data_IF_849823563003
#
_entry.id   IF_849823563003
#
_cell.length_a   1.000
_cell.length_b   1.000
_cell.length_c   1.000
_cell.angle_alpha   90.00
_cell.angle_beta   90.00
_cell.angle_gamma   90.00
#
_symmetry.space_group_name_H-M   'P 1'
#
loop_
_entity.id
_entity.type
_entity.pdbx_description
1 polymer ?
#
# COMPACT_ATOMS: atom_id res chain seq x y z
N UNK A 1 -0.64 -1.52 34.35
CA UNK A 1 -0.62 -0.52 34.79
C UNK A 1 -1.72 -0.08 33.40
N UNK A 2 -3.17 -0.32 34.07
CA UNK A 2 -4.66 0.35 33.62
C UNK A 2 -5.59 -0.25 34.15
N UNK A 3 -5.32 0.57 35.31
CA UNK A 3 -7.18 0.11 35.85
C UNK A 3 -7.64 1.69 35.46
N UNK A 4 -7.84 2.25 33.95
CA UNK A 4 -8.69 2.91 34.14
C UNK A 4 -9.92 2.44 33.98
N UNK A 5 -10.49 3.19 35.38
CA UNK A 5 -11.97 3.15 35.34
C UNK A 5 -13.10 2.92 34.19
N UNK A 6 -13.36 2.05 33.70
CA UNK A 6 -14.41 1.36 32.67
C UNK A 6 -15.79 2.29 32.20
N UNK A 7 -15.99 3.48 33.49
CA UNK A 7 -16.79 4.28 33.40
C UNK A 7 -16.34 5.37 32.26
N UNK A 8 -16.96 5.16 30.71
CA UNK A 8 -17.22 6.24 30.05
C UNK A 8 -17.81 6.97 30.44
N UNK A 9 -16.68 8.43 30.42
CA UNK A 9 -17.16 10.02 31.20
C UNK A 9 -18.40 9.58 30.21
N UNK A 10 -19.43 10.24 30.69
CA UNK A 10 -20.51 10.43 29.89
C UNK A 10 -21.05 11.97 29.66
N UNK A 11 -21.61 11.67 28.32
CA UNK A 11 -21.66 13.19 27.73
C UNK A 11 -22.74 13.99 28.34
N UNK A 12 -22.01 15.09 28.98
CA UNK A 12 -23.23 16.14 29.71
C UNK A 12 -24.27 16.86 28.69
N UNK A 13 -25.70 16.72 28.78
CA UNK A 13 -26.31 17.72 27.81
C UNK A 13 -25.83 18.85 28.45
N UNK A 14 -25.95 19.69 27.25
CA UNK A 14 -26.44 21.41 27.71
C UNK A 14 -27.16 21.74 28.44
N UNK A 15 -28.16 21.03 28.51
CA UNK A 15 -29.63 21.00 29.34
C UNK A 15 -29.63 21.00 30.77
N UNK A 16 -27.95 20.00 31.20
CA UNK A 16 -27.77 20.26 32.45
C UNK A 16 -26.51 21.27 33.26
N UNK A 17 -26.46 22.11 32.17
CA UNK A 17 -25.39 23.06 32.58
C UNK A 17 -25.64 23.98 33.34
N UNK A 18 -25.55 24.91 34.23
CA UNK A 18 -25.86 26.21 34.85
C UNK A 18 -26.20 27.28 33.59
N UNK A 19 -27.01 27.96 33.48
CA UNK A 19 -27.71 28.78 32.43
C UNK A 19 -26.08 29.50 32.22
N UNK A 20 -25.37 30.07 32.66
CA UNK A 20 -24.25 30.62 32.57
C UNK A 20 -23.12 29.78 32.14
N UNK A 21 -23.22 28.67 32.29
CA UNK A 21 -21.53 27.43 31.20
C UNK A 21 -22.92 27.09 30.20
N UNK A 22 -23.74 27.36 30.20
CA UNK A 22 -24.51 27.33 29.13
C UNK A 22 -24.55 28.03 27.88
N UNK A 23 -24.07 29.37 28.13
CA UNK A 23 -24.04 30.40 27.33
C UNK A 23 -22.97 30.75 26.90
N UNK A 24 -21.44 29.76 27.92
CA UNK A 24 -20.34 30.05 27.83
C UNK A 24 -20.00 28.86 25.94
N UNK A 25 -20.80 27.67 26.74
CA UNK A 25 -20.58 26.99 25.54
C UNK A 25 -21.38 26.98 23.76
N UNK A 26 -22.58 27.38 24.57
CA UNK A 26 -22.77 28.21 22.96
C UNK A 26 -22.30 29.27 22.41
N UNK A 27 -21.67 30.08 22.91
CA UNK A 27 -20.95 31.25 22.40
C UNK A 27 -19.33 30.78 21.83
N UNK A 28 -18.94 29.40 22.36
CA UNK A 28 -17.43 29.29 21.83
C UNK A 28 -17.98 28.37 20.74
N UNK A 29 -19.46 27.44 20.63
CA UNK A 29 -19.49 26.66 19.53
C UNK A 29 -19.74 28.19 18.05
N UNK A 30 -20.50 29.14 18.49
CA UNK A 30 -20.90 30.43 17.74
C UNK A 30 -19.58 30.50 17.18
N UNK A 31 -18.20 30.93 18.03
CA UNK A 31 -17.18 31.45 17.80
C UNK A 31 -16.80 30.22 17.12
N UNK A 32 -17.01 29.24 17.01
CA UNK A 32 -15.86 28.11 15.78
C UNK A 32 -16.62 28.44 14.38
N UNK A 33 -17.91 28.49 14.62
CA UNK A 33 -18.36 29.06 13.14
C UNK A 33 -18.48 30.23 12.06
N UNK A 34 -18.50 31.00 13.25
CA UNK A 34 -17.21 32.28 12.92
C UNK A 34 -16.78 32.30 12.28
N UNK A 35 -15.46 31.56 12.72
CA UNK A 35 -14.16 30.67 12.21
C UNK A 35 -14.34 30.54 10.35
N UNK A 36 -14.93 29.39 10.12
CA UNK A 36 -15.86 28.86 9.36
C UNK A 36 -15.84 29.72 8.49
N UNK A 37 -16.86 31.00 8.57
CA UNK A 37 -16.89 31.88 7.95
C UNK A 37 -15.79 32.58 7.18
N UNK A 38 -15.39 33.08 8.16
CA UNK A 38 -13.26 33.77 7.51
C UNK A 38 -12.51 32.73 6.33
N UNK A 39 -12.60 31.43 6.70
CA UNK A 39 -12.00 30.56 5.91
C UNK A 39 -12.84 30.27 4.45
N UNK A 40 -14.27 29.94 4.66
CA UNK A 40 -15.18 30.78 3.16
C UNK A 40 -15.25 32.03 2.83
N UNK A 41 -15.03 33.06 3.57
CA UNK A 41 -15.61 34.08 2.88
C UNK A 41 -14.23 35.25 2.08
N UNK A 42 -13.15 34.01 1.03
CA UNK A 42 -12.09 34.92 1.13
C UNK A 42 -11.55 35.76 -0.12
N UNK A 43 -12.84 36.33 -0.36
CA UNK A 43 -12.58 37.51 -2.11
C UNK A 43 -13.02 38.84 -1.45
N UNK A 44 -14.22 38.83 -0.40
CA UNK A 44 -15.04 40.10 -0.52
C UNK A 44 -14.48 41.42 0.91
N UNK A 45 -13.21 42.07 0.53
CA UNK A 45 -12.75 43.42 1.14
C UNK A 45 -12.51 43.98 2.27
N UNK A 46 -11.18 44.48 2.65
CA UNK A 46 -10.92 45.51 3.86
C UNK A 46 -10.79 45.11 5.20
N UNK A 47 -10.95 43.23 5.96
CA UNK A 47 -10.50 43.06 7.04
C UNK A 47 -10.19 41.91 7.00
N UNK A 48 -8.62 41.93 6.38
CA UNK A 48 -8.03 40.51 6.14
C UNK A 48 -7.24 40.62 7.18
N UNK A 49 -7.96 39.99 8.41
CA UNK A 49 -7.24 39.31 9.52
C UNK A 49 -6.60 38.10 9.12
N UNK A 50 -5.36 37.82 8.82
CA UNK A 50 -4.85 36.76 8.59
C UNK A 50 -5.74 35.65 9.20
N UNK A 51 -5.68 34.32 8.67
CA UNK A 51 -6.64 33.32 9.16
C UNK A 51 -5.39 32.79 10.43
N UNK A 52 -3.84 32.91 10.62
CA UNK A 52 -3.24 32.64 11.91
C UNK A 52 -3.98 33.29 13.02
N UNK A 53 -4.01 34.64 12.60
CA UNK A 53 -4.05 35.58 13.51
C UNK A 53 -5.66 35.30 14.43
N UNK A 54 -6.59 34.83 13.19
CA UNK A 54 -8.04 34.23 13.86
C UNK A 54 -8.18 32.75 14.43
N UNK A 55 -7.46 31.79 13.86
CA UNK A 55 -7.15 30.56 14.56
C UNK A 55 -6.57 30.71 15.95
N UNK A 56 -5.47 31.75 16.19
CA UNK A 56 -4.74 32.31 17.43
C UNK A 56 -5.64 32.48 18.23
N UNK A 57 -6.83 33.69 18.12
CA UNK A 57 -7.66 34.26 18.96
C UNK A 57 -8.75 33.38 19.39
N UNK A 58 -9.25 32.18 18.24
CA UNK A 58 -9.97 31.04 18.63
C UNK A 58 -9.39 30.17 19.49
N UNK A 59 -8.07 29.84 19.62
CA UNK A 59 -7.35 29.03 20.54
C UNK A 59 -7.64 29.88 21.78
N UNK A 60 -6.86 30.94 22.43
CA UNK A 60 -6.56 32.08 23.90
C UNK A 60 -8.45 31.99 24.01
N UNK A 61 -9.14 31.85 23.38
CA UNK A 61 -10.75 32.05 23.92
C UNK A 61 -11.32 30.57 24.58
N UNK A 62 -11.39 29.82 23.73
CA UNK A 62 -11.63 28.27 23.69
C UNK A 62 -10.48 27.68 24.89
N UNK A 63 -8.94 28.21 24.92
CA UNK A 63 -8.13 27.88 26.00
C UNK A 63 -9.12 28.45 27.52
N UNK A 64 -9.27 29.59 27.40
CA UNK A 64 -8.95 30.26 28.94
C UNK A 64 -10.36 29.71 29.67
N UNK A 65 -11.65 29.06 28.20
CA UNK A 65 -12.96 29.02 29.15
C UNK A 65 -12.99 27.49 29.96
N UNK A 66 -12.13 26.78 28.47
CA UNK A 66 -11.73 25.33 28.69
C UNK A 66 -11.23 25.19 30.32
N UNK A 67 -9.86 25.61 30.15
CA UNK A 67 -9.70 25.69 31.65
C UNK A 67 -9.94 26.46 32.95
N UNK A 68 -11.02 26.90 32.21
CA UNK A 68 -12.02 27.69 33.74
C UNK A 68 -12.86 26.94 34.11
N UNK A 69 -13.49 25.87 32.90
CA UNK A 69 -14.88 25.08 32.86
C UNK A 69 -14.22 23.77 31.92
N UNK A 70 -13.44 22.98 32.73
CA UNK A 70 -13.37 21.36 31.96
C UNK A 70 -14.51 21.04 31.76
N UNK A 71 -15.91 21.01 32.19
CA UNK A 71 -17.25 20.36 31.62
C UNK A 71 -17.80 20.80 30.43
N UNK A 72 -17.09 22.44 29.80
CA UNK A 72 -17.23 22.30 28.53
C UNK A 72 -16.71 21.63 27.47
N UNK A 73 -16.13 20.98 27.66
CA UNK A 73 -15.38 20.59 26.65
C UNK A 73 -15.75 18.47 26.90
N UNK A 74 -16.67 18.37 27.94
CA UNK A 74 -17.48 17.19 28.17
C UNK A 74 -19.26 17.46 27.84
N UNK A 75 -19.47 18.71 27.40
CA UNK A 75 -20.69 19.04 27.02
C UNK A 75 -20.90 18.79 25.43
N UNK A 76 -22.66 18.50 25.19
CA UNK A 76 -23.03 18.41 23.66
C UNK A 76 -24.49 18.98 24.42
N UNK A 77 -24.72 19.39 22.72
CA UNK A 77 -25.92 19.75 22.13
C UNK A 77 -27.13 19.02 22.64
N UNK A 78 -28.02 19.36 23.30
CA UNK A 78 -29.19 17.70 23.06
C UNK A 78 -29.67 17.57 22.04
N UNK A 79 -29.85 18.61 20.83
CA UNK A 79 -30.55 19.05 19.60
C UNK A 79 -30.30 17.55 19.11
N UNK A 80 -28.85 18.09 18.61
CA UNK A 80 -27.86 16.89 17.52
C UNK A 80 -26.58 15.86 17.88
N UNK A 81 -26.17 16.56 19.29
CA UNK A 81 -25.79 15.74 20.26
C UNK A 81 -23.92 16.11 19.71
N UNK A 82 -23.91 17.46 18.94
CA UNK A 82 -22.69 18.23 18.38
C UNK A 82 -21.69 18.71 19.92
N UNK A 83 -20.50 18.53 20.55
CA UNK A 83 -19.75 18.61 21.14
C UNK A 83 -18.64 19.78 20.47
N UNK A 84 -17.61 20.45 21.55
CA UNK A 84 -17.16 21.55 21.09
C UNK A 84 -15.99 20.65 20.23
N UNK A 85 -15.93 19.69 20.37
CA UNK A 85 -14.28 18.89 19.78
C UNK A 85 -14.78 18.61 18.18
N UNK A 86 -16.13 17.87 18.24
CA UNK A 86 -17.10 17.67 16.83
C UNK A 86 -17.00 18.88 15.64
N UNK A 87 -17.26 20.16 16.27
CA UNK A 87 -17.38 21.34 16.14
C UNK A 87 -16.23 21.86 15.05
N UNK A 88 -15.19 21.50 15.98
CA UNK A 88 -13.57 22.47 16.02
C UNK A 88 -13.22 21.52 14.48
N UNK A 89 -13.34 19.93 14.81
CA UNK A 89 -12.72 19.08 13.54
C UNK A 89 -13.94 19.97 12.34
N UNK A 90 -14.80 19.43 12.36
CA UNK A 90 -16.35 19.86 11.02
C UNK A 90 -15.89 20.97 10.38
N UNK A 91 -15.41 21.96 11.24
CA UNK A 91 -15.24 23.09 11.00
C UNK A 91 -14.29 24.58 10.78
N UNK A 92 -13.19 23.51 11.25
CA UNK A 92 -11.65 24.32 11.13
C UNK A 92 -10.83 24.10 10.08
N UNK A 93 -10.86 23.07 9.16
CA UNK A 93 -10.11 22.56 7.91
C UNK A 93 -8.46 22.23 8.30
N UNK A 94 -8.19 22.24 9.39
CA UNK A 94 -6.82 21.80 10.03
C UNK A 94 -6.32 22.64 10.74
N UNK A 95 -6.55 24.60 10.64
CA UNK A 95 -5.93 25.13 11.00
C UNK A 95 -6.09 25.33 12.33
N UNK A 96 -7.04 24.48 13.29
CA UNK A 96 -7.06 24.85 14.38
C UNK A 96 -6.36 23.45 14.87
N UNK A 97 -5.54 22.42 15.02
CA UNK A 97 -4.84 21.60 15.48
C UNK A 97 -4.48 21.87 16.92
N UNK A 98 -3.93 22.91 17.24
CA UNK A 98 -3.55 22.98 18.66
C UNK A 98 -4.88 23.23 19.67
N UNK A 99 -6.12 23.78 18.91
CA UNK A 99 -7.05 24.29 19.92
C UNK A 99 -7.86 22.72 20.02
N UNK A 100 -8.11 21.83 18.79
CA UNK A 100 -8.10 20.28 18.48
C UNK A 100 -7.70 19.35 20.02
N UNK A 101 -5.77 19.37 20.03
CA UNK A 101 -5.71 19.03 20.80
C UNK A 101 -5.96 19.51 22.13
N UNK A 102 -5.49 20.54 22.72
CA UNK A 102 -6.33 21.17 23.98
C UNK A 102 -7.65 20.47 24.77
N UNK A 103 -8.38 20.61 24.00
CA UNK A 103 -9.97 20.09 23.67
C UNK A 103 -9.90 18.39 23.79
N UNK A 104 -9.03 17.99 23.31
CA UNK A 104 -8.90 16.37 23.62
C UNK A 104 -7.54 16.24 25.03
N UNK A 105 -7.01 16.73 25.10
CA UNK A 105 -6.64 16.40 26.87
C UNK A 105 -7.27 16.90 27.70
N UNK A 106 -8.35 17.73 27.43
CA UNK A 106 -9.28 18.07 28.80
C UNK A 106 -9.73 16.86 28.52
N UNK A 107 -10.55 16.11 27.59
CA UNK A 107 -11.68 14.85 27.60
C UNK A 107 -11.23 14.27 26.57
N UNK A 108 -10.04 13.32 26.64
CA UNK A 108 -9.97 12.03 25.49
C UNK A 108 -10.89 11.31 25.00
N UNK A 109 -12.02 10.82 26.34
CA UNK A 109 -13.44 9.63 25.91
C UNK A 109 -14.53 10.90 24.89
N UNK A 110 -14.44 12.11 24.46
CA UNK A 110 -15.12 12.67 23.47
C UNK A 110 -14.80 12.02 22.15
N UNK A 111 -13.28 11.88 22.20
CA UNK A 111 -13.37 10.79 20.12
C UNK A 111 -13.64 9.61 20.59
N UNK A 112 -14.20 9.05 21.27
CA UNK A 112 -15.32 7.73 21.08
C UNK A 112 -16.46 7.94 21.12
N UNK A 113 -16.70 9.12 21.23
CA UNK A 113 -18.30 9.79 21.56
C UNK A 113 -19.33 9.84 20.13
N UNK A 114 -20.06 8.61 19.63
CA UNK A 114 -20.81 8.46 18.28
C UNK A 114 -22.14 8.87 18.86
N UNK A 115 -22.89 9.19 17.61
CA UNK A 115 -24.64 9.88 17.77
C UNK A 115 -25.59 8.66 17.40
N UNK A 116 -25.19 7.36 18.25
CA UNK A 116 -26.15 6.51 18.52
C UNK A 116 -27.15 5.87 17.23
N UNK A 117 -26.52 6.63 15.63
CA UNK A 117 -26.87 6.15 14.85
C UNK A 117 -26.34 4.84 14.21
N UNK A 118 -27.04 3.13 14.12
CA UNK A 118 -26.49 2.15 14.07
C UNK A 118 -26.02 1.90 13.03
N UNK A 119 -26.24 2.87 11.50
CA UNK A 119 -26.38 2.78 10.42
C UNK A 119 -25.06 3.76 9.82
N UNK A 120 -24.74 4.75 10.35
CA UNK A 120 -23.62 5.32 10.73
C UNK A 120 -22.62 5.34 11.35
N UNK A 121 -22.33 4.25 12.17
CA UNK A 121 -22.04 3.75 13.47
C UNK A 121 -20.59 4.32 13.80
N UNK A 122 -19.82 4.71 12.55
CA UNK A 122 -18.49 5.05 12.37
C UNK A 122 -18.25 6.01 11.89
N UNK A 123 -18.91 6.70 11.13
CA UNK A 123 -18.82 8.37 10.86
C UNK A 123 -19.24 9.38 11.27
N UNK A 124 -19.78 9.18 12.73
CA UNK A 124 -20.09 10.42 13.76
C UNK A 124 -18.86 10.51 14.62
N UNK A 125 -18.37 9.70 14.97
CA UNK A 125 -17.12 9.80 16.54
C UNK A 125 -16.01 10.56 15.95
N UNK A 126 -15.55 11.32 16.32
CA UNK A 126 -14.04 12.69 16.46
C UNK A 126 -13.10 11.88 16.18
N UNK A 127 -12.71 10.35 16.41
CA UNK A 127 -11.91 9.83 16.25
C UNK A 127 -11.59 9.54 14.75
N UNK A 128 -13.02 9.32 13.76
CA UNK A 128 -12.90 8.81 12.67
C UNK A 128 -13.00 9.96 11.84
N UNK A 129 -13.32 11.26 12.31
CA UNK A 129 -13.67 12.17 11.51
C UNK A 129 -11.90 12.98 11.37
N UNK A 130 -11.32 12.78 12.56
CA UNK A 130 -9.95 13.03 12.43
C UNK A 130 -8.86 12.17 11.70
N UNK A 131 -9.14 10.96 10.97
CA UNK A 131 -8.80 9.87 10.72
C UNK A 131 -8.84 10.08 9.40
N UNK A 132 -10.22 10.55 8.95
CA UNK A 132 -10.87 10.47 7.33
C UNK A 132 -10.16 12.24 6.79
N UNK A 133 -10.11 13.08 7.66
CA UNK A 133 -9.70 14.53 7.39
C UNK A 133 -8.20 14.37 6.86
N UNK A 134 -7.54 14.66 5.94
CA UNK A 134 -6.43 14.46 5.51
C UNK A 134 -5.59 15.62 6.31
N UNK A 135 -5.90 16.88 7.08
CA UNK A 135 -5.26 17.87 7.41
C UNK A 135 -5.20 17.21 9.06
N UNK A 136 -6.25 17.36 9.62
CA UNK A 136 -6.77 16.47 10.76
C UNK A 136 -5.73 15.02 11.46
N UNK A 137 -5.14 14.38 10.52
CA UNK A 137 -4.80 12.90 10.47
C UNK A 137 -3.41 13.07 11.12
N UNK A 138 -2.72 14.30 11.63
CA UNK A 138 -1.79 14.89 11.43
C UNK A 138 -1.63 14.47 13.22
N UNK A 139 -2.35 14.68 13.95
CA UNK A 139 -3.26 14.51 15.30
C UNK A 139 -3.05 12.91 15.78
N UNK A 140 -3.36 11.91 14.63
CA UNK A 140 -3.30 10.47 15.12
C UNK A 140 -1.99 10.13 16.06
N UNK A 141 -0.43 10.53 15.89
CA UNK A 141 0.54 9.95 16.13
C UNK A 141 0.59 10.73 17.60
N UNK A 142 0.22 11.74 17.81
CA UNK A 142 0.02 11.97 18.68
C UNK A 142 -0.77 11.65 19.79
N UNK A 143 -1.87 11.60 19.59
CA UNK A 143 -3.33 10.70 20.16
C UNK A 143 -2.90 9.08 21.27
N UNK A 144 -2.13 8.58 19.60
CA UNK A 144 -1.66 7.05 20.32
C UNK A 144 -0.42 7.28 20.99
N UNK A 145 0.12 7.81 20.91
CA UNK A 145 1.09 7.84 21.92
C UNK A 145 0.73 8.43 23.15
N UNK A 146 -0.71 9.40 23.70
CA UNK A 146 -0.85 9.93 24.63
C UNK A 146 -2.20 9.54 25.44
N UNK A 147 -2.86 8.65 24.25
CA UNK A 147 -3.89 7.96 24.82
C UNK A 147 -4.06 6.50 24.26
N UNK A 148 -3.19 5.53 24.23
CA UNK A 148 -3.27 4.21 23.27
C UNK A 148 -4.33 3.60 22.97
N UNK A 149 -5.33 3.93 24.62
CA UNK A 149 -6.80 2.95 25.11
C UNK A 149 -7.83 3.42 23.61
N UNK A 150 -7.63 4.52 23.21
CA UNK A 150 -7.88 5.30 22.52
C UNK A 150 -8.60 4.05 21.15
N UNK A 151 -7.29 3.54 20.59
CA UNK A 151 -7.37 2.09 19.83
C UNK A 151 -7.39 0.80 19.90
N UNK A 152 -7.02 0.94 21.16
CA UNK A 152 -7.64 -0.19 21.84
C UNK A 152 -9.20 -0.36 22.47
N UNK A 153 -9.88 0.50 22.33
CA UNK A 153 -11.29 0.49 22.85
C UNK A 153 -12.36 -0.61 21.89
N UNK A 154 -12.95 -1.02 22.24
CA UNK A 154 -14.02 -1.65 21.33
C UNK A 154 -14.28 -1.23 19.80
N UNK A 155 -14.83 -0.21 19.94
CA UNK A 155 -15.15 0.20 18.66
C UNK A 155 -14.09 0.31 17.51
N UNK A 156 -13.20 1.12 18.32
CA UNK A 156 -11.58 1.07 17.30
C UNK A 156 -11.03 -0.81 16.76
N UNK A 157 -11.69 -1.44 17.71
CA UNK A 157 -11.12 -2.75 17.33
C UNK A 157 -11.86 -3.05 16.00
N UNK A 158 -13.03 -3.09 16.39
CA UNK A 158 -14.16 -3.08 15.16
C UNK A 158 -13.98 -2.80 13.97
N UNK A 159 -14.14 -1.11 14.17
CA UNK A 159 -13.82 -0.03 12.79
C UNK A 159 -12.15 0.61 13.10
N UNK A 160 -11.16 -0.03 12.76
CA UNK A 160 -10.23 0.98 12.69
C UNK A 160 -9.98 2.24 12.26
N UNK A 161 -9.53 3.28 13.05
CA UNK A 161 -9.85 4.47 12.72
C UNK A 161 -8.78 5.01 11.83
N UNK A 162 -6.97 4.33 11.97
CA UNK A 162 -6.08 4.82 11.18
C UNK A 162 -6.30 4.46 9.89
N UNK A 163 -7.28 2.90 9.68
CA UNK A 163 -7.90 2.86 8.08
C UNK A 163 -8.17 3.86 6.98
N UNK A 164 -9.03 5.04 7.75
CA UNK A 164 -9.50 5.84 7.40
C UNK A 164 -8.60 6.76 6.92
N UNK A 165 -7.60 6.76 7.80
CA UNK A 165 -5.76 7.83 7.80
C UNK A 165 -5.26 6.99 6.45
N UNK A 166 -5.22 5.72 6.67
CA UNK A 166 -4.67 5.51 5.07
C UNK A 166 -5.43 5.85 3.83
N UNK A 167 -6.87 5.25 4.06
CA UNK A 167 -7.59 5.47 2.46
C UNK A 167 -7.55 7.12 2.40
N UNK A 168 -7.58 8.19 3.38
CA UNK A 168 -7.41 9.85 2.99
C UNK A 168 -6.49 9.69 2.12
N UNK A 169 -5.13 9.37 2.00
CA UNK A 169 -3.64 9.52 1.44
C UNK A 169 -4.44 9.36 0.08
N UNK A 170 -4.96 8.20 -0.54
CA UNK A 170 -4.84 8.17 -1.70
C UNK A 170 -5.91 9.00 -2.34
N UNK A 171 -6.88 9.50 -1.38
CA UNK A 171 -8.06 10.34 -2.34
C UNK A 171 -7.70 11.64 -2.45
N UNK A 172 -7.38 11.69 -1.14
CA UNK A 172 -7.12 14.02 -0.94
C UNK A 172 -5.44 14.31 -1.23
N UNK A 173 -5.59 15.47 -0.87
CA UNK A 173 -4.17 16.49 -1.29
C UNK A 173 -3.28 16.03 0.06
N UNK A 174 -2.48 15.05 -0.31
CA UNK A 174 -1.80 14.84 0.58
C UNK A 174 -0.13 15.49 1.07
N UNK A 175 0.25 16.60 1.69
CA UNK A 175 1.57 17.11 2.03
C UNK A 175 2.63 16.02 2.35
N UNK A 176 3.94 16.26 2.06
CA UNK A 176 5.00 15.18 2.85
C UNK A 176 4.71 15.01 4.44
N UNK A 177 4.41 16.27 4.97
CA UNK A 177 4.00 16.26 6.43
C UNK A 177 2.92 15.09 6.94
N UNK A 178 2.09 14.92 6.00
CA UNK A 178 1.28 13.72 6.33
C UNK A 178 1.47 12.61 6.00
N UNK A 179 2.46 12.30 5.58
CA UNK A 179 2.80 11.11 4.45
C UNK A 179 4.11 10.33 6.08
N UNK A 180 4.80 11.96 6.54
CA UNK A 180 5.98 11.03 7.88
C UNK A 180 4.96 11.13 8.80
N UNK A 181 3.92 11.77 9.42
CA UNK A 181 2.73 11.53 10.34
C UNK A 181 2.47 10.48 10.20
N UNK A 182 1.88 9.59 9.08
CA UNK A 182 1.55 8.03 8.93
C UNK A 182 2.64 7.13 9.49
N UNK A 183 3.91 7.06 8.93
CA UNK A 183 5.03 5.95 9.52
C UNK A 183 5.21 6.22 10.81
N UNK A 184 5.56 7.55 11.40
CA UNK A 184 5.48 7.82 12.89
C UNK A 184 4.37 7.60 13.66
N UNK A 185 3.05 7.05 13.02
CA UNK A 185 1.98 6.42 13.99
C UNK A 185 1.99 5.12 13.67
N UNK A 186 2.56 4.44 12.47
CA UNK A 186 2.35 3.08 12.82
C UNK A 186 3.90 2.74 13.57
N UNK A 187 5.05 3.57 13.69
CA UNK A 187 6.03 3.08 14.47
C UNK A 187 5.61 3.70 15.57
N UNK A 188 4.56 4.32 16.11
CA UNK A 188 4.26 4.13 17.62
C UNK A 188 3.22 3.10 17.73
N UNK A 189 2.27 2.25 16.94
CA UNK A 189 1.12 1.36 16.74
C UNK A 189 1.24 0.39 15.57
N UNK A 190 2.33 -0.78 15.89
CA UNK A 190 2.72 -1.21 14.89
C UNK A 190 1.72 -2.47 14.35
N UNK A 191 1.15 -2.77 15.73
CA UNK A 191 -0.15 -3.62 15.54
C UNK A 191 -0.83 -3.34 14.62
N UNK A 192 -1.59 -2.08 14.30
CA UNK A 192 -2.17 -1.42 13.54
C UNK A 192 -2.23 -1.95 12.01
N UNK A 193 -0.62 -2.70 11.24
CA UNK A 193 -0.30 -3.02 10.29
C UNK A 193 -1.34 -4.15 10.23
N UNK A 194 -1.79 -4.72 11.40
CA UNK A 194 -2.40 -6.03 11.20
C UNK A 194 -3.88 -6.22 11.59
N UNK A 195 -4.83 -4.98 11.82
CA UNK A 195 -5.95 -4.31 11.77
C UNK A 195 -6.22 -4.51 10.87
N UNK A 196 -7.65 -5.15 10.60
CA UNK A 196 -8.46 -4.98 9.38
C UNK A 196 -10.16 -4.03 9.71
N UNK A 197 -10.81 -3.94 9.02
CA UNK A 197 -12.51 -3.14 9.05
C UNK A 197 -12.98 -4.66 9.28
N UNK A 198 -13.59 -4.88 9.85
CA UNK A 198 -14.51 -6.64 9.89
C UNK A 198 -15.69 -6.61 8.97
N UNK A 199 -16.36 -5.08 8.86
CA UNK A 199 -16.94 -4.73 7.44
C UNK A 199 -16.19 -5.73 5.92
N UNK A 200 -15.10 -5.69 6.26
CA UNK A 200 -14.27 -6.19 5.25
C UNK A 200 -13.86 -4.93 3.80
N UNK A 201 -14.18 -4.13 3.83
CA UNK A 201 -14.47 -2.88 3.17
C UNK A 201 -12.92 -2.05 2.54
N UNK A 202 -11.63 -2.12 3.21
CA UNK A 202 -10.19 -2.10 2.93
C UNK A 202 -9.16 -3.21 3.13
N UNK A 203 -9.98 -3.99 3.40
CA UNK A 203 -8.46 -4.98 4.27
C UNK A 203 -7.37 -4.86 5.01
N UNK A 204 -6.05 -5.12 4.98
CA UNK A 204 -5.10 -4.52 5.64
C UNK A 204 -4.65 -2.96 5.59
N UNK A 205 -4.24 -2.26 6.18
CA UNK A 205 -3.73 -0.98 6.01
C UNK A 205 -2.55 -1.03 4.82
N UNK A 206 -1.77 -2.07 4.29
CA UNK A 206 -1.00 -2.21 3.04
C UNK A 206 -2.11 -2.37 1.73
N UNK A 207 -3.04 -2.83 1.85
CA UNK A 207 -3.95 -3.12 0.51
C UNK A 207 -4.80 -1.60 0.34
N UNK A 208 -5.42 -0.71 1.55
CA UNK A 208 -5.88 0.15 0.97
C UNK A 208 -4.85 1.12 0.73
N UNK A 209 -3.26 1.05 0.22
CA UNK A 209 -2.35 2.04 0.14
C UNK A 209 -2.75 1.76 -2.10
N UNK A 210 -3.28 0.58 -2.39
CA UNK A 210 -3.65 0.50 -3.69
C UNK A 210 -5.42 1.02 -4.04
N UNK A 211 -6.22 1.61 -2.94
CA UNK A 211 -7.42 1.03 -3.37
C UNK A 211 -7.90 2.89 -3.57
N UNK A 212 -6.85 3.98 -3.55
CA UNK A 212 -7.74 5.54 -3.84
C UNK A 212 -7.60 5.85 -4.87
N UNK A 213 -7.76 6.85 -5.34
CA UNK A 213 -7.80 7.86 -6.79
C UNK A 213 -6.81 8.26 -7.21
N UNK A 214 -5.70 8.26 -6.07
CA UNK A 214 -4.12 8.32 -6.28
C UNK A 214 -3.41 7.54 -7.27
N UNK A 215 -1.68 8.42 -7.50
CA UNK A 215 -0.60 7.05 -7.46
C UNK A 215 -0.37 6.71 -6.14
N UNK A 216 0.03 5.25 -5.86
CA UNK A 216 0.34 4.54 -4.83
C UNK A 216 1.74 5.29 -4.74
N UNK A 217 1.99 5.38 -3.70
CA UNK A 217 3.52 5.87 -2.81
C UNK A 217 4.28 4.24 -2.94
N UNK A 218 5.45 3.96 -3.59
CA UNK A 218 5.80 2.63 -3.58
C UNK A 218 7.18 2.34 -2.19
N UNK A 219 7.35 3.32 -1.68
CA UNK A 219 8.44 3.80 -0.46
C UNK A 219 7.16 3.19 0.89
N UNK A 220 6.31 4.04 1.03
CA UNK A 220 5.47 3.62 1.92
C UNK A 220 4.82 2.30 1.75
N UNK A 221 4.26 1.13 0.73
CA UNK A 221 3.49 0.32 0.24
C UNK A 221 5.14 -0.45 0.86
N UNK A 222 6.07 -0.59 0.42
CA UNK A 222 7.12 -1.49 0.45
C UNK A 222 7.28 -1.19 2.42
N UNK A 223 7.36 -0.15 2.96
CA UNK A 223 7.96 -0.33 4.45
C UNK A 223 6.57 -1.25 5.38
N UNK A 224 5.63 -1.16 4.47
CA UNK A 224 4.29 -1.59 5.37
C UNK A 224 4.23 -3.02 4.96
N UNK A 225 4.47 -3.62 3.70
CA UNK A 225 5.09 -4.76 3.64
C UNK A 225 5.98 -5.73 4.28
N UNK A 226 6.81 -4.47 4.20
CA UNK A 226 8.38 -5.26 5.20
C UNK A 226 8.03 -5.54 6.64
N UNK A 227 7.54 -4.33 7.06
CA UNK A 227 6.99 -4.61 8.53
C UNK A 227 6.16 -5.20 8.95
N UNK A 228 4.95 -6.03 8.24
CA UNK A 228 4.03 -6.94 8.25
C UNK A 228 3.81 -7.55 6.98
N UNK A 229 4.53 -8.67 6.87
CA UNK A 229 4.16 -9.56 5.47
C UNK A 229 3.13 -10.03 5.15
N UNK A 230 2.82 -10.47 6.43
CA UNK A 230 1.32 -11.43 6.39
C UNK A 230 0.27 -10.79 5.28
N UNK A 231 0.34 -9.01 5.70
CA UNK A 231 -0.79 -8.49 4.56
C UNK A 231 -0.44 -8.49 3.33
N UNK A 232 0.61 -8.62 2.92
CA UNK A 232 0.86 -9.08 1.41
C UNK A 232 0.35 -10.64 0.61
N UNK A 233 0.10 -11.44 1.92
CA UNK A 233 -0.94 -12.87 1.58
C UNK A 233 -2.69 -13.02 1.43
N UNK A 234 -2.92 -11.37 1.85
CA UNK A 234 -4.28 -11.32 1.83
C UNK A 234 -4.67 -11.23 1.03
N UNK A 235 -5.87 -12.01 0.67
CA UNK A 235 -6.65 -12.41 -1.09
C UNK A 235 -7.91 -11.48 -0.46
N UNK A 236 -7.86 -10.12 -1.35
CA UNK A 236 -8.90 -9.28 -1.62
C UNK A 236 -10.51 -10.40 -2.37
N UNK A 237 -11.24 -9.48 -2.18
CA UNK A 237 -12.30 -9.80 -2.78
C UNK A 237 -12.00 -10.16 -4.52
N UNK A 238 -12.68 -11.06 -4.91
CA UNK A 238 -12.85 -11.91 -5.91
C UNK A 238 -11.22 -12.95 -6.35
N UNK A 239 -10.85 -13.02 -5.20
CA UNK A 239 -10.06 -13.96 -5.32
C UNK A 239 -8.28 -13.48 -5.55
N UNK A 240 -8.45 -12.09 -5.58
CA UNK A 240 -7.20 -11.29 -6.04
C UNK A 240 -6.62 -10.93 -4.88
N UNK A 241 -4.80 -11.39 -5.45
CA UNK A 241 -3.85 -11.28 -3.94
C UNK A 241 -3.55 -9.55 -4.47
N UNK A 242 -2.59 -9.18 -3.79
CA UNK A 242 -1.47 -7.98 -3.84
C UNK A 242 -1.29 -7.44 -5.17
N UNK A 243 -0.57 -8.73 -5.66
CA UNK A 243 0.27 -8.69 -7.02
C UNK A 243 -1.08 -7.80 -8.14
N UNK A 244 -2.18 -9.14 -7.84
CA UNK A 244 -3.50 -9.04 -9.09
C UNK A 244 -3.99 -7.73 -9.27
N UNK A 245 -3.88 -7.02 -7.67
CA UNK A 245 -4.26 -5.30 -7.62
C UNK A 245 -3.34 -4.60 -8.08
N UNK A 246 -1.91 -4.48 -7.86
CA UNK A 246 -1.00 -3.75 -8.34
C UNK A 246 -0.95 -3.97 -10.23
N UNK A 247 -0.85 -5.09 -10.90
CA UNK A 247 -0.79 -5.38 -12.10
C UNK A 247 -2.88 -4.52 -13.02
N UNK A 248 -3.22 -4.75 -11.96
CA UNK A 248 -4.79 -4.01 -12.71
C UNK A 248 -4.33 -2.48 -12.43
N UNK A 249 -3.76 -2.14 -11.50
CA UNK A 249 -3.45 -0.23 -11.24
C UNK A 249 -2.51 -0.02 -12.86
N UNK A 250 -1.87 -0.97 -12.96
CA UNK A 250 -0.93 -0.04 -14.55
C UNK A 250 -2.10 -0.52 -15.59
N UNK A 251 -2.92 -0.88 -15.19
CA UNK A 251 -3.63 -0.91 -17.01
C UNK A 251 -5.07 0.17 -16.60
N UNK A 252 -5.19 0.41 -15.58
CA UNK A 252 -6.41 1.19 -15.43
C UNK A 252 -5.46 2.61 -16.58
N UNK A 253 -6.77 3.12 -17.36
CA UNK A 253 -6.62 4.48 -17.81
C UNK A 253 -6.78 5.42 -18.03
N UNK A 254 -6.15 6.62 -17.74
CA UNK A 254 -6.81 7.81 -17.21
C UNK A 254 -8.00 8.23 -17.52
N UNK A 255 -8.18 8.67 -16.27
CA UNK A 255 -9.97 8.76 -16.16
C UNK A 255 -9.45 10.39 -17.10
N UNK A 256 -10.23 10.76 -17.94
CA UNK A 256 -10.41 12.16 -18.66
C UNK A 256 -11.47 12.84 -17.76
N UNK A 257 -12.53 12.56 -16.72
CA UNK A 257 -13.26 13.23 -15.81
C UNK A 257 -12.53 13.32 -14.82
N UNK A 258 -11.52 12.63 -14.54
CA UNK A 258 -11.20 13.15 -13.15
C UNK A 258 -9.73 13.03 -13.53
N UNK A 259 -9.12 14.63 -13.62
CA UNK A 259 -7.92 14.85 -14.49
C UNK A 259 -6.23 14.28 -13.57
N UNK A 260 -6.56 13.11 -12.69
CA UNK A 260 -5.65 13.56 -11.64
C UNK A 260 -4.96 11.83 -11.39
N UNK A 261 -5.34 10.25 -12.14
CA UNK A 261 -5.51 9.30 -11.86
C UNK A 261 -4.88 8.20 -12.60
N UNK A 262 -3.57 8.67 -13.33
CA UNK A 262 -3.05 7.53 -14.13
C UNK A 262 -2.01 6.86 -13.15
N UNK A 263 -2.65 5.73 -13.11
CA UNK A 263 -2.13 4.56 -12.17
C UNK A 263 -0.88 3.72 -12.92
N UNK A 264 -0.97 3.99 -13.76
CA UNK A 264 0.16 3.29 -14.61
C UNK A 264 1.40 4.21 -14.56
N UNK A 265 2.31 4.10 -13.78
CA UNK A 265 2.83 5.20 -13.15
C UNK A 265 4.45 3.92 -12.51
N UNK A 266 5.71 4.95 -12.55
CA UNK A 266 6.64 4.36 -11.95
C UNK A 266 6.40 3.65 -10.41
N UNK A 267 5.94 4.30 -9.64
CA UNK A 267 5.54 3.65 -8.24
C UNK A 267 4.72 2.25 -8.30
N UNK A 268 3.90 2.33 -9.14
CA UNK A 268 3.03 1.08 -9.42
C UNK A 268 3.75 -0.13 -9.64
N UNK A 269 4.62 0.19 -10.83
CA UNK A 269 5.49 -0.23 -11.21
C UNK A 269 7.12 -1.03 -10.74
N UNK A 270 6.77 -0.37 -9.14
CA UNK A 270 8.24 -0.67 -8.38
C UNK A 270 7.45 -1.19 -7.39
N UNK A 271 6.39 -1.31 -6.92
CA UNK A 271 5.52 -1.99 -6.40
C UNK A 271 5.48 -3.74 -6.60
N UNK A 272 4.98 -3.57 -8.08
CA UNK A 272 4.95 -4.95 -8.79
C UNK A 272 6.51 -5.86 -8.86
N UNK A 273 7.78 -4.52 -9.16
CA UNK A 273 8.94 -5.69 -9.23
C UNK A 273 9.22 -6.07 -7.59
N UNK A 274 9.18 -5.17 -6.66
CA UNK A 274 8.68 -5.76 -5.17
C UNK A 274 8.12 -6.94 -5.23
N UNK A 275 7.10 -7.09 -5.48
CA UNK A 275 5.73 -8.46 -4.76
C UNK A 275 6.47 -9.55 -5.73
N UNK A 276 7.05 -9.34 -6.77
CA UNK A 276 7.45 -10.65 -8.03
C UNK A 276 8.54 -10.91 -6.87
N UNK A 277 9.61 -10.18 -6.94
CA UNK A 277 10.46 -10.36 -6.50
C UNK A 277 10.82 -10.88 -5.03
N UNK A 278 10.30 -10.24 -3.76
CA UNK A 278 10.13 -10.81 -2.46
C UNK A 278 9.03 -12.10 -2.84
N UNK A 279 8.23 -11.96 -3.56
CA UNK A 279 7.33 -12.83 -3.26
C UNK A 279 6.96 -13.53 -4.34
N UNK A 280 7.45 -14.31 -4.71
CA UNK A 280 7.25 -15.15 -6.42
C UNK A 280 6.27 -16.22 -6.22
N UNK A 281 5.72 -16.36 -5.58
CA UNK A 281 4.16 -17.41 -5.18
C UNK A 281 3.29 -16.76 -5.43
N UNK A 282 3.23 -15.13 -5.24
CA UNK A 282 1.96 -14.69 -5.80
C UNK A 282 1.65 -14.70 -7.30
N UNK A 283 2.84 -14.89 -7.59
CA UNK A 283 3.26 -14.74 -9.21
C UNK A 283 1.75 -15.52 -9.61
N UNK A 284 2.19 -17.36 -9.02
CA UNK A 284 0.89 -18.50 -9.36
C UNK A 284 -0.54 -18.48 -9.04
N UNK A 285 -0.76 -17.49 -7.73
CA UNK A 285 -2.45 -17.72 -7.28
C UNK A 285 -2.72 -17.27 -8.47
N UNK A 286 -4.20 -17.84 -8.48
CA UNK A 286 -5.45 -17.80 -9.65
C UNK A 286 -6.19 -16.71 -8.94
N UNK A 287 -6.87 -15.85 -9.33
CA UNK A 287 -8.12 -15.53 -8.75
C UNK A 287 -9.67 -15.93 -8.87
N UNK A 288 -10.76 -15.71 -8.41
CA UNK A 288 -11.70 -16.26 -8.50
C UNK A 288 -12.09 -16.82 -9.72
N UNK A 289 -11.65 -16.04 -10.56
CA UNK A 289 -12.43 -16.28 -12.35
C UNK A 289 -10.90 -17.04 -13.16
N UNK A 290 -10.03 -17.42 -12.36
CA UNK A 290 -9.06 -18.71 -12.57
C UNK A 290 -7.92 -17.58 -13.40
N UNK A 291 -7.86 -16.80 -13.56
CA UNK A 291 -6.66 -15.48 -13.82
C UNK A 291 -5.72 -15.53 -13.16
N UNK A 292 -4.33 -15.53 -13.76
CA UNK A 292 -2.99 -15.25 -13.16
C UNK A 292 -2.73 -13.49 -13.39
N UNK A 293 -2.06 -13.02 -12.66
CA UNK A 293 -1.79 -11.23 -12.68
C UNK A 293 -1.52 -11.01 -13.90
N UNK A 294 -0.58 -11.97 -15.26
CA UNK A 294 -0.12 -11.60 -16.16
C UNK A 294 -1.45 -11.21 -16.94
N UNK A 295 -2.52 -11.80 -16.40
CA UNK A 295 -3.61 -11.84 -17.43
C UNK A 295 -4.30 -9.92 -17.23
N UNK A 296 -4.13 -9.47 -16.61
CA UNK A 296 -4.57 -8.31 -16.00
C UNK A 296 -4.10 -7.44 -16.91
N UNK A 297 -2.51 -7.85 -17.49
CA UNK A 297 -1.64 -7.27 -17.95
C UNK A 297 -2.03 -7.10 -19.44
N UNK A 298 -2.16 -8.44 -19.79
CA UNK A 298 -1.43 -8.87 -21.34
C UNK A 298 -2.36 -8.33 -22.73
N UNK A 299 -3.60 -7.45 -22.21
CA UNK A 299 -3.88 -6.61 -23.32
C UNK A 299 -3.21 -5.05 -23.38
N UNK A 300 -2.92 -4.42 -22.09
CA UNK A 300 -2.12 -3.61 -21.91
C UNK A 300 -0.47 -3.52 -22.40
N UNK A 301 0.17 -4.74 -23.09
CA UNK A 301 1.40 -4.25 -23.26
C UNK A 301 2.04 -3.36 -24.64
N UNK A 302 0.81 -2.43 -24.74
CA UNK A 302 1.25 -1.23 -25.56
C UNK A 302 2.15 -0.15 -24.67
N UNK A 303 2.44 -0.23 -23.37
CA UNK A 303 2.58 0.64 -22.54
C UNK A 303 3.86 0.25 -21.87
N UNK A 304 5.06 0.96 -21.66
CA UNK A 304 6.22 0.37 -21.26
C UNK A 304 6.25 -0.33 -20.20
N UNK A 305 5.73 0.43 -18.67
CA UNK A 305 5.63 0.14 -17.65
C UNK A 305 4.98 -1.23 -17.61
N UNK A 306 3.88 -1.31 -18.29
CA UNK A 306 3.33 -2.80 -18.83
C UNK A 306 4.01 -3.83 -19.36
N UNK A 307 4.80 -3.54 -20.26
CA UNK A 307 5.69 -4.48 -20.61
C UNK A 307 6.75 -4.85 -20.04
N UNK A 308 7.51 -4.14 -19.31
CA UNK A 308 8.57 -4.35 -18.17
C UNK A 308 7.96 -5.08 -17.15
N UNK A 309 6.81 -5.16 -16.70
CA UNK A 309 5.91 -6.25 -15.72
C UNK A 309 5.94 -7.30 -16.54
N UNK A 310 5.35 -7.36 -17.68
CA UNK A 310 5.08 -8.63 -18.29
C UNK A 310 6.12 -9.55 -18.26
N UNK A 311 7.39 -9.12 -18.85
CA UNK A 311 8.71 -9.90 -19.29
C UNK A 311 9.06 -10.68 -17.55
N UNK A 312 8.77 -9.69 -16.95
CA UNK A 312 9.80 -9.92 -15.27
C UNK A 312 8.50 -11.28 -14.86
N UNK A 313 7.35 -11.41 -15.21
CA UNK A 313 6.13 -12.20 -14.80
C UNK A 313 6.46 -13.42 -15.36
N UNK A 314 6.68 -13.21 -17.06
CA UNK A 314 6.95 -14.51 -18.12
C UNK A 314 8.68 -14.87 -17.33
N UNK A 315 9.76 -14.26 -16.84
CA UNK A 315 11.11 -14.64 -16.53
C UNK A 315 10.68 -15.51 -15.20
N UNK A 316 9.87 -15.10 -14.32
CA UNK A 316 9.69 -15.89 -12.87
C UNK A 316 8.98 -17.11 -13.38
N UNK A 317 8.27 -17.01 -13.96
CA UNK A 317 7.54 -18.50 -14.58
C UNK A 317 7.01 -18.66 -15.49
N UNK A 318 8.22 -18.95 -17.03
CA UNK A 318 7.69 -19.18 -18.21
C UNK A 318 6.60 -20.13 -18.66
N UNK A 319 6.27 -20.84 -17.75
CA UNK A 319 5.30 -21.71 -17.97
C UNK A 319 3.67 -22.26 -18.20
N UNK A 320 2.98 -20.45 -17.47
CA UNK A 320 2.10 -19.49 -17.42
C UNK A 320 1.45 -20.01 -19.45
N UNK A 321 2.30 -19.30 -19.94
CA UNK A 321 1.88 -19.56 -21.48
C UNK A 321 1.32 -20.70 -22.14
N UNK A 322 1.66 -21.79 -21.60
CA UNK A 322 1.73 -23.17 -21.82
C UNK A 322 0.51 -23.37 -21.32
N UNK A 323 -0.17 -22.94 -19.88
CA UNK A 323 -1.21 -23.77 -19.25
C UNK A 323 -2.50 -22.84 -19.64
N UNK A 324 -1.83 -21.61 -20.19
CA UNK A 324 -2.87 -20.62 -20.76
C UNK A 324 -2.58 -20.77 -22.67
N UNK A 325 -2.92 -20.98 -23.27
CA UNK A 325 -2.40 -20.68 -24.68
C UNK A 325 -3.73 -19.50 -25.25
N UNK A 326 -4.61 -18.83 -24.58
CA UNK A 326 -4.91 -17.31 -25.06
C UNK A 326 -3.94 -16.69 -24.97
N UNK A 327 -3.23 -16.58 -23.38
CA UNK A 327 -2.33 -15.18 -23.81
C UNK A 327 -0.71 -15.62 -25.26
N UNK A 328 -1.35 -16.54 -25.52
CA UNK A 328 -0.23 -16.93 -26.82
C UNK A 328 -1.26 -15.88 -28.12
N UNK A 329 -2.09 -15.35 -28.20
CA UNK A 329 -2.83 -14.84 -29.14
C UNK A 329 -2.78 -13.52 -28.90
N UNK A 330 -1.92 -13.03 -27.89
CA UNK A 330 -1.05 -11.57 -27.65
C UNK A 330 -0.21 -11.63 -28.25
N UNK A 331 0.54 -10.29 -29.27
CA UNK A 331 1.62 -10.84 -30.01
C UNK A 331 2.66 -10.50 -29.44
N UNK A 332 2.87 -9.49 -28.29
CA UNK A 332 4.24 -8.82 -27.53
C UNK A 332 4.53 -10.29 -26.99
N UNK A 333 3.40 -10.67 -25.93
CA UNK A 333 3.32 -12.03 -24.98
C UNK A 333 3.99 -13.37 -25.68
N UNK A 334 3.64 -13.48 -26.90
CA UNK A 334 4.16 -14.48 -27.64
C UNK A 334 5.44 -14.52 -27.77
N UNK A 335 6.19 -13.23 -28.64
CA UNK A 335 7.26 -13.06 -28.80
C UNK A 335 8.35 -12.76 -27.63
N UNK A 336 7.51 -12.47 -26.82
CA UNK A 336 8.91 -11.93 -25.66
C UNK A 336 8.92 -13.74 -24.81
N UNK A 337 7.81 -14.49 -24.71
CA UNK A 337 7.96 -15.86 -24.32
C UNK A 337 8.74 -16.78 -25.12
N UNK A 338 8.94 -16.84 -26.10
CA UNK A 338 10.01 -17.15 -26.95
C UNK A 338 11.59 -17.14 -26.81
N UNK A 339 12.01 -15.15 -26.72
CA UNK A 339 12.77 -15.01 -26.68
C UNK A 339 13.42 -14.99 -24.67
N UNK A 340 12.60 -14.88 -23.91
CA UNK A 340 12.53 -15.61 -22.62
C UNK A 340 13.01 -17.18 -22.36
N UNK A 341 12.39 -18.03 -22.98
CA UNK A 341 13.00 -19.12 -23.20
C UNK A 341 14.62 -19.31 -23.70
N UNK A 342 14.82 -18.86 -24.45
CA UNK A 342 15.96 -18.59 -25.57
C UNK A 342 17.28 -18.07 -24.26
N UNK A 343 16.70 -16.92 -23.53
CA UNK A 343 17.27 -16.58 -22.32
C UNK A 343 17.65 -17.41 -21.32
N UNK A 344 16.45 -18.02 -20.57
CA UNK A 344 16.56 -19.39 -19.42
C UNK A 344 17.63 -20.35 -20.09
N UNK A 345 17.70 -20.99 -21.19
CA UNK A 345 18.25 -22.19 -21.75
C UNK A 345 19.94 -21.56 -21.69
N UNK A 346 20.54 -19.79 -22.21
CA UNK A 346 21.44 -19.86 -22.36
C UNK A 346 21.83 -19.57 -20.30
N UNK A 347 21.07 -19.07 -19.80
CA UNK A 347 21.60 -19.04 -18.31
C UNK A 347 21.86 -20.76 -17.67
N UNK A 348 21.12 -21.38 -18.09
CA UNK A 348 21.14 -22.59 -17.95
C UNK A 348 22.04 -23.44 -18.14
N UNK A 349 23.11 -23.36 -19.25
CA UNK A 349 24.14 -23.77 -19.95
C UNK A 349 25.49 -22.80 -19.39
N UNK A 350 25.00 -21.52 -19.15
CA UNK A 350 26.27 -20.69 -18.23
C UNK A 350 26.39 -21.42 -17.13
N UNK A 351 25.09 -22.07 -16.28
CA UNK A 351 25.74 -22.02 -15.05
C UNK A 351 26.09 -23.32 -14.62
N UNK A 352 25.57 -24.20 -15.63
CA UNK A 352 26.35 -25.86 -16.02
C UNK A 352 27.71 -25.35 -16.40
N UNK A 353 28.14 -24.91 -17.48
CA UNK A 353 29.17 -25.27 -17.64
C UNK A 353 30.66 -24.51 -16.97
N UNK A 354 29.84 -23.39 -15.84
CA UNK A 354 29.99 -22.76 -14.52
C UNK A 354 30.90 -23.74 -13.74
N UNK A 355 29.95 -24.49 -13.19
CA UNK A 355 30.09 -25.51 -12.17
C UNK A 355 31.04 -26.63 -12.68
N UNK A 356 30.80 -27.12 -13.90
CA UNK A 356 31.68 -28.42 -14.42
C UNK A 356 32.98 -27.82 -14.43
N UNK A 357 33.15 -26.48 -14.61
CA UNK A 357 34.58 -25.63 -14.66
C UNK A 357 35.40 -25.94 -13.04
N UNK A 358 34.34 -25.39 -12.02
CA UNK A 358 34.57 -25.34 -10.69
C UNK A 358 35.18 -26.58 -10.38
N UNK A 359 34.45 -28.15 -10.71
CA UNK A 359 34.29 -28.92 -9.95
C UNK A 359 36.03 -29.68 -10.62
N UNK A 360 36.08 -29.87 -11.99
CA UNK A 360 36.88 -29.89 -12.75
C UNK A 360 38.10 -29.18 -12.16
N UNK A 361 38.21 -27.71 -11.34
CA UNK A 361 39.34 -27.78 -11.21
C UNK A 361 39.79 -27.87 -9.63
N UNK A 362 38.49 -28.35 -8.92
CA UNK A 362 39.10 -28.73 -7.39
C UNK A 362 39.55 -29.98 -7.33
N UNK A 363 39.29 -31.33 -8.89
CA UNK A 363 39.14 -32.44 -8.62
C UNK A 363 40.89 -32.32 -9.33
N UNK A 364 41.38 -31.42 -10.01
CA UNK A 364 42.25 -31.03 -10.27
C UNK A 364 43.44 -31.08 -9.22
N UNK A 365 43.17 -30.12 -7.89
CA UNK A 365 43.81 -30.03 -6.83
C UNK A 365 43.91 -31.48 -6.09
N UNK A 366 43.02 -31.94 -5.72
CA UNK A 366 42.46 -32.76 -5.05
C UNK A 366 43.83 -34.28 -4.85
N UNK A 367 44.88 -34.40 -3.62
CA UNK A 367 46.08 -34.95 -3.96
C UNK A 367 45.01 -36.42 -3.86
N UNK A 368 45.59 -37.47 -5.21
CA UNK A 368 45.30 -39.19 -4.98
C UNK A 368 46.36 -39.77 -3.77
N UNK A 369 45.03 -39.94 -3.34
CA UNK A 369 45.12 -41.22 -1.71
C UNK A 369 45.79 -41.91 -1.89
N UNK A 370 45.70 -42.89 -2.83
CA UNK A 370 45.95 -44.16 -3.31
C UNK A 370 47.89 -43.93 -2.89
N UNK A 371 48.21 -44.03 -1.08
CA UNK A 371 49.33 -45.19 -1.35
C UNK A 371 49.83 -46.15 -1.67
N UNK A 372 50.26 -46.38 -3.24
CA UNK A 372 51.15 -47.43 -3.81
C UNK A 372 52.13 -47.15 -3.64
N UNK A 373 53.19 -48.07 -2.48
CA UNK A 373 54.72 -48.64 -2.35
C UNK A 373 55.31 -48.47 -3.16
N UNK A 374 55.07 -48.67 -4.57
CA UNK A 374 56.18 -49.57 -5.34
C UNK A 374 56.11 -47.42 -6.54
N UNK A 375 57.67 -47.48 -6.75
CA UNK A 375 57.76 -46.41 -7.42
C UNK A 375 57.18 -46.46 -8.28
N UNK A 376 57.31 -47.19 -9.35
CA UNK A 376 56.44 -47.27 -10.40
C UNK A 376 55.27 -46.31 -10.20
N UNK A 377 54.33 -47.01 -9.40
CA UNK A 377 53.08 -46.51 -9.83
C UNK A 377 52.86 -44.91 -9.32
N UNK A 378 53.65 -44.44 -8.32
CA UNK A 378 53.87 -43.24 -7.99
C UNK A 378 54.04 -42.14 -8.86
N UNK A 379 54.95 -42.43 -10.27
CA UNK A 379 55.15 -42.10 -11.02
C UNK A 379 54.50 -42.02 -12.64
N UNK A 380 53.65 -42.84 -12.49
CA UNK A 380 52.59 -42.96 -13.58
C UNK A 380 51.12 -42.47 -12.63
N UNK A 381 51.01 -42.36 -11.39
CA UNK A 381 49.83 -40.88 -10.56
C UNK A 381 50.47 -39.90 -10.89
N UNK A 382 51.54 -39.42 -11.08
CA UNK A 382 52.02 -37.86 -10.92
C UNK A 382 52.00 -37.50 -12.24
N UNK A 383 51.93 -38.54 -13.60
CA UNK A 383 51.64 -38.24 -14.91
C UNK A 383 49.89 -38.01 -15.22
N UNK A 384 49.12 -39.33 -14.63
CA UNK A 384 48.11 -39.11 -14.48
C UNK A 384 47.08 -37.53 -14.04
N UNK A 385 47.42 -37.25 -12.65
CA UNK A 385 47.61 -36.26 -12.16
C UNK A 385 47.83 -34.82 -12.90
N UNK A 386 48.87 -34.60 -13.77
CA UNK A 386 49.54 -33.83 -14.47
C UNK A 386 48.62 -33.54 -15.61
N UNK A 387 48.38 -35.12 -16.19
CA UNK A 387 47.75 -34.82 -17.69
C UNK A 387 46.04 -34.06 -16.84
N UNK A 388 45.52 -34.77 -15.91
CA UNK A 388 44.50 -34.25 -15.75
C UNK A 388 44.34 -32.45 -15.35
N UNK A 389 45.48 -32.18 -14.62
CA UNK A 389 45.44 -30.57 -14.47
C UNK A 389 45.51 -30.09 -15.54
N UNK A 390 46.06 -30.89 -17.23
CA UNK A 390 46.05 -29.74 -18.45
C UNK A 390 44.61 -29.84 -18.58
N UNK A 391 44.17 -31.10 -18.90
CA UNK A 391 42.31 -31.03 -19.37
C UNK A 391 41.72 -30.22 -18.58
N UNK A 392 41.91 -30.48 -17.03
CA UNK A 392 41.14 -29.14 -16.06
C UNK A 392 41.18 -27.70 -16.55
N UNK A 393 42.24 -27.50 -16.96
CA UNK A 393 43.31 -26.17 -17.70
C UNK A 393 42.79 -26.01 -18.90
N UNK A 394 42.62 -26.43 -20.10
CA UNK A 394 42.28 -27.02 -21.25
C UNK A 394 40.37 -26.59 -20.90
N UNK A 395 39.78 -27.14 -20.27
CA UNK A 395 38.11 -26.78 -19.97
C UNK A 395 37.87 -25.64 -19.90
N UNK A 396 38.72 -25.78 -18.43
CA UNK A 396 37.76 -24.46 -18.43
C UNK A 396 38.00 -23.02 -18.81
N UNK A 397 39.41 -23.25 -19.71
CA UNK A 397 39.95 -21.85 -20.84
C UNK A 397 38.39 -21.97 -21.70
N UNK A 398 38.02 -23.26 -22.07
CA UNK A 398 37.11 -23.26 -23.18
C UNK A 398 36.04 -22.88 -22.63
N UNK A 399 35.21 -23.20 -21.72
CA UNK A 399 34.47 -22.61 -20.86
C UNK A 399 34.18 -21.64 -20.11
N UNK A 400 35.12 -20.42 -20.27
CA UNK A 400 35.38 -19.33 -20.12
C UNK A 400 34.58 -18.47 -21.31
N UNK A 401 35.13 -19.02 -22.68
CA UNK A 401 35.18 -18.60 -23.89
C UNK A 401 33.73 -18.80 -24.22
N UNK A 402 33.41 -19.77 -23.92
CA UNK A 402 31.86 -20.40 -24.58
C UNK A 402 30.81 -19.57 -23.54
N UNK A 403 31.25 -19.25 -22.17
CA UNK A 403 30.47 -18.83 -21.16
C UNK A 403 30.66 -16.73 -21.52
N UNK A 404 31.31 -16.54 -22.35
CA UNK A 404 31.79 -15.26 -22.99
C UNK A 404 30.55 -15.06 -24.04
N UNK A 405 30.86 -16.10 -24.60
CA UNK A 405 29.95 -15.80 -26.02
C UNK A 405 28.31 -15.86 -25.84
N UNK A 406 28.00 -16.65 -24.98
CA UNK A 406 26.49 -17.14 -24.14
C UNK A 406 26.26 -15.48 -23.85
N UNK A 407 27.22 -14.69 -23.04
CA UNK A 407 26.69 -13.73 -22.23
C UNK A 407 26.57 -12.41 -23.76
N UNK A 408 27.25 -12.33 -24.57
CA UNK A 408 26.80 -11.57 -25.75
C UNK A 408 25.55 -12.46 -26.54
N UNK A 409 25.35 -13.56 -26.21
CA UNK A 409 23.78 -13.88 -27.06
C UNK A 409 22.94 -13.35 -26.37
N UNK A 410 22.85 -14.00 -25.00
CA UNK A 410 22.34 -13.05 -23.52
C UNK A 410 21.66 -11.54 -24.06
N UNK A 411 22.76 -10.46 -24.29
CA UNK A 411 22.38 -9.28 -24.33
C UNK A 411 22.17 -9.23 -25.69
N UNK A 412 22.24 -9.63 -26.58
CA UNK A 412 21.35 -9.09 -28.08
C UNK A 412 20.00 -9.68 -27.42
N UNK A 413 19.34 -11.05 -26.51
CA UNK A 413 18.12 -11.50 -26.35
C UNK A 413 17.37 -10.26 -25.38
N UNK A 414 18.16 -9.59 -24.47
CA UNK A 414 18.01 -8.70 -23.78
C UNK A 414 17.68 -7.05 -24.53
N UNK A 415 18.86 -6.56 -25.72
CA UNK A 415 18.75 -5.59 -26.72
C UNK A 415 17.53 -6.00 -27.60
N UNK A 416 17.18 -7.18 -28.15
CA UNK A 416 15.65 -7.34 -28.59
C UNK A 416 14.54 -7.01 -27.89
N UNK A 417 14.36 -7.49 -26.53
CA UNK A 417 13.16 -7.08 -25.87
C UNK A 417 13.11 -5.72 -25.59
N UNK A 418 14.61 -4.75 -25.47
CA UNK A 418 14.14 -3.31 -25.55
C UNK A 418 13.40 -2.62 -27.29
N UNK A 419 13.95 -3.57 -28.06
CA UNK A 419 13.64 -2.60 -29.56
C UNK A 419 11.88 -3.62 -29.53
N UNK A 420 11.36 -4.69 -29.43
CA UNK A 420 10.33 -5.04 -29.01
C UNK A 420 9.15 -4.14 -28.50
N UNK A 421 10.03 -3.90 -27.33
CA UNK A 421 9.06 -2.44 -26.28
C UNK A 421 8.55 -1.61 -26.98
N UNK A 422 9.58 -0.92 -27.65
CA UNK A 422 9.33 0.11 -28.47
C UNK A 422 8.54 -0.07 -29.98
N UNK A 423 8.30 -1.44 -30.44
CA UNK A 423 7.76 -1.36 -31.79
C UNK A 423 6.41 -2.00 -31.12
N UNK A 424 5.89 -2.33 -30.18
CA UNK A 424 4.54 -2.30 -29.89
C UNK A 424 4.21 -1.35 -28.47
N UNK A 425 4.86 0.08 -28.51
CA UNK A 425 4.58 1.27 -27.56
C UNK A 425 3.67 1.76 -29.02
N UNK A 426 2.25 2.58 -28.10
CA UNK A 426 1.38 3.32 -28.89
C UNK A 426 0.09 3.87 -27.94
N UNK A 427 -0.71 4.64 -28.26
CA UNK A 427 -1.85 4.80 -27.36
C UNK A 427 -2.52 3.81 -26.89
N UNK A 428 -3.46 4.12 -25.60
CA UNK A 428 -4.44 2.85 -25.79
C UNK A 428 -5.69 2.73 -26.76
N UNK A 429 -5.68 1.97 -27.70
CA UNK A 429 -6.88 1.78 -28.41
C UNK A 429 -8.15 2.29 -27.46
N UNK A 430 -9.03 3.92 -27.77
CA UNK A 430 -9.78 4.01 -26.68
C UNK A 430 -10.76 2.53 -26.91
N UNK A 431 -11.15 1.67 -26.01
CA UNK A 431 -11.79 0.28 -25.92
C UNK A 431 -13.62 1.06 -26.26
N UNK A 432 -13.75 1.45 -28.07
CA UNK A 432 -14.64 1.13 -28.51
C UNK A 432 -15.27 -0.49 -28.80
N UNK A 433 -16.12 -1.00 -27.55
CA UNK A 433 -16.35 -2.52 -27.99
C UNK A 433 -16.09 -3.52 -27.33
N UNK A 434 -15.32 -3.85 -26.31
CA UNK A 434 -15.37 -5.20 -25.57
C UNK A 434 -16.06 -4.66 -24.67
N UNK A 435 -17.07 -4.85 -25.00
CA UNK A 435 -18.78 -4.75 -24.18
C UNK A 435 -18.18 -6.64 -23.32
N UNK A 436 -17.68 -6.85 -22.41
CA UNK A 436 -17.62 -8.00 -21.46
C UNK A 436 -18.96 -8.29 -21.09
N UNK A 437 -19.44 -9.47 -22.01
CA UNK A 437 -20.70 -10.15 -22.13
C UNK A 437 -20.69 -10.85 -21.31
N UNK A 438 -20.42 -10.42 -19.91
CA UNK A 438 -20.89 -11.07 -18.57
C UNK A 438 -22.01 -11.06 -17.92
N UNK A 439 -22.89 -11.41 -18.86
CA UNK A 439 -24.45 -11.95 -18.25
C UNK A 439 -24.56 -12.40 -17.09
N UNK A 440 -23.98 -12.03 -15.86
CA UNK A 440 -24.30 -12.38 -15.06
C UNK A 440 -25.72 -12.83 -14.22
N UNK A 441 -26.25 -13.91 -14.83
CA UNK A 441 -27.78 -13.53 -14.24
C UNK A 441 -28.08 -13.18 -12.46
N UNK A 442 -28.64 -12.24 -12.59
CA UNK A 442 -29.44 -11.81 -11.10
C UNK A 442 -30.66 -12.64 -11.35
N UNK A 443 -30.55 -13.54 -10.78
CA UNK A 443 -32.07 -15.13 -10.28
C UNK A 443 -31.45 -15.44 -8.99
N UNK A 444 -31.91 -14.38 -8.14
CA UNK A 444 -32.16 -15.01 -6.88
C UNK A 444 -32.86 -14.33 -6.11
N UNK A 445 -34.67 -14.16 -6.47
CA UNK A 445 -35.47 -13.43 -6.20
C UNK A 445 -35.62 -15.28 -5.00
N UNK A 446 -35.44 -14.76 -3.82
CA UNK A 446 -35.81 -15.94 -3.03
C UNK A 446 -36.48 -14.62 -1.46
N UNK A 447 -37.55 -14.67 -1.60
CA UNK A 447 -39.03 -14.61 -0.80
C UNK A 447 -38.77 -15.12 0.49
N UNK A 448 -38.71 -14.44 1.83
CA UNK A 448 -38.93 -15.21 2.69
C UNK A 448 -39.36 -14.53 3.93
N UNK A 449 -40.69 -14.05 3.69
CA UNK A 449 -41.94 -13.47 4.61
C UNK A 449 -42.36 -14.67 5.46
N UNK A 450 -41.67 -14.67 6.89
CA UNK A 450 -42.81 -15.17 7.67
C UNK A 450 -42.91 -14.03 9.04
#
# INVERSE_FOLDING_TARGET
>A
MSNESTELVKPVSDTDLSPELRNKFHALLKEVFDFKMIIQGGEEEESVESLEMAADRLHHSIQEEVSAHPILARTIVKTDAQSLLKTLIDETLGECCKTIQLVIETNPHALLWSNGDPYTYHQGAPIYMIAEDTWHSVLLPWIVERFPWIFQSEMSQKVPPHLKMVHGIFNDMCTLENVEARKEFYELYPQGLGEKDEANRFGYPLSVTMLGWREPDAEIFIWMAERYPEAVHDILPGGCNMLHQACSLLTEKEDTRVPKTNKCCPDTAKICRHLISKYPHLIRHKDDDGFFPIHRLAHHCNRPLVQQIVVLLLKAHPVYVLEYPTLLSILFVRLVHLNILEELAIEEEIASLTHISHNLSEAAIMPSKHDSSSSAAAAHSAIESSLFGSLSEVYRSWANLRVTDLSTEKQRVQDWFALLGLFFEGDDDSDEDFEEDSSIGEDNDIGGRL
#
